data_IF_237571076243
#
_entry.id   IF_237571076243
#
_cell.length_a   1.000
_cell.length_b   1.000
_cell.length_c   1.000
_cell.angle_alpha   90.00
_cell.angle_beta   90.00
_cell.angle_gamma   90.00
#
_symmetry.space_group_name_H-M   'P 1'
#
loop_
_entity.id
_entity.type
_entity.pdbx_description
1 polymer ?
#
# COMPACT_ATOMS: atom_id res chain seq x y z
N UNK A 1 -44.08 15.32 7.80
CA UNK A 1 -43.87 14.44 6.71
C UNK A 1 -43.59 15.79 6.58
N UNK A 2 -41.98 15.33 5.90
CA UNK A 2 -41.67 14.60 4.78
C UNK A 2 -40.00 13.92 5.47
N UNK A 3 -39.98 12.36 5.40
CA UNK A 3 -38.62 11.65 5.51
C UNK A 3 -37.66 11.62 4.75
N UNK A 4 -36.11 11.64 5.03
CA UNK A 4 -35.01 10.98 4.49
C UNK A 4 -34.83 10.78 2.88
N UNK A 5 -34.15 10.70 2.29
CA UNK A 5 -33.00 9.85 1.73
C UNK A 5 -31.83 10.21 1.85
N UNK A 6 -30.84 10.33 2.81
CA UNK A 6 -29.40 10.05 2.69
C UNK A 6 -29.43 9.03 2.16
N UNK A 7 -28.87 8.41 1.24
CA UNK A 7 -28.31 7.57 0.27
C UNK A 7 -26.77 6.97 0.94
N UNK A 8 -26.98 6.31 1.44
CA UNK A 8 -25.48 5.58 2.61
C UNK A 8 -24.67 4.86 1.56
N UNK A 9 -23.69 5.60 1.02
CA UNK A 9 -23.43 4.74 -0.13
C UNK A 9 -22.32 3.23 -0.06
N UNK A 10 -22.90 2.13 -0.29
CA UNK A 10 -22.68 0.91 -0.36
C UNK A 10 -21.01 0.76 -0.44
N UNK A 11 -20.57 1.79 -1.12
CA UNK A 11 -19.27 1.36 -1.05
C UNK A 11 -18.19 1.87 -0.30
N UNK A 12 -18.49 2.51 1.54
CA UNK A 12 -18.03 2.65 2.11
C UNK A 12 -17.67 1.57 3.16
N UNK A 13 -18.68 0.55 3.66
CA UNK A 13 -18.24 -0.73 4.13
C UNK A 13 -17.34 -1.53 3.90
N UNK A 14 -17.68 -1.96 2.56
CA UNK A 14 -16.50 -2.84 2.09
C UNK A 14 -15.20 -3.00 2.05
N UNK A 15 -15.07 -0.96 1.56
CA UNK A 15 -13.44 -0.78 1.68
C UNK A 15 -12.84 -0.53 3.18
N UNK A 16 -13.51 0.00 4.20
CA UNK A 16 -13.17 -0.34 5.34
C UNK A 16 -13.30 -1.71 6.38
N UNK A 17 -14.04 -2.15 5.40
CA UNK A 17 -13.61 -4.05 6.00
C UNK A 17 -12.39 -4.99 4.94
N UNK A 18 -11.88 -4.72 4.24
CA UNK A 18 -10.53 -4.83 3.28
C UNK A 18 -9.28 -4.67 4.06
N UNK A 19 -9.69 -3.02 4.48
CA UNK A 19 -8.62 -2.72 5.27
C UNK A 19 -8.29 -2.92 6.77
N UNK A 20 -9.24 -3.08 7.26
CA UNK A 20 -9.50 -3.86 8.51
C UNK A 20 -9.06 -5.65 8.45
N UNK A 21 -9.37 -5.78 7.39
CA UNK A 21 -8.96 -7.63 7.68
C UNK A 21 -7.86 -7.97 7.26
N UNK A 22 -7.30 -6.48 6.68
CA UNK A 22 -5.41 -6.22 6.25
C UNK A 22 -4.58 -6.39 7.46
N UNK A 23 -4.95 -5.08 8.02
CA UNK A 23 -4.57 -5.17 9.55
C UNK A 23 -4.51 -6.13 9.95
N UNK A 24 -5.74 -6.73 10.40
CA UNK A 24 -5.90 -8.11 11.52
C UNK A 24 -4.99 -9.31 10.50
N UNK A 25 -4.94 -9.72 9.00
CA UNK A 25 -3.78 -10.12 8.62
C UNK A 25 -2.38 -10.28 8.84
N UNK A 26 -1.55 -8.90 8.66
CA UNK A 26 -0.46 -8.59 8.73
C UNK A 26 -0.18 -8.51 10.31
N UNK A 27 -1.21 -8.91 11.11
CA UNK A 27 -1.20 -8.57 12.70
C UNK A 27 -0.59 -7.11 13.26
N UNK A 28 -0.93 -6.77 15.01
CA UNK A 28 -1.26 -5.75 15.52
C UNK A 28 0.23 -4.60 15.30
N UNK A 29 1.54 -5.26 15.53
CA UNK A 29 2.53 -4.59 14.71
C UNK A 29 3.50 -4.51 13.42
N UNK A 30 2.36 -4.88 12.77
CA UNK A 30 2.67 -4.59 11.07
C UNK A 30 1.16 -3.41 10.96
N UNK A 31 0.39 -3.57 11.52
CA UNK A 31 -1.03 -2.96 10.76
C UNK A 31 -0.22 -1.55 11.37
N UNK A 32 0.35 -0.98 12.74
CA UNK A 32 0.51 0.25 13.01
C UNK A 32 1.73 0.83 12.22
N UNK A 33 2.70 0.34 11.11
CA UNK A 33 3.06 0.73 10.44
C UNK A 33 2.24 1.24 9.05
N UNK A 34 1.32 0.68 9.12
CA UNK A 34 0.27 1.33 7.84
C UNK A 34 -0.65 2.68 8.42
N UNK A 35 -0.63 2.90 9.44
CA UNK A 35 -0.69 4.34 10.03
C UNK A 35 -0.26 4.98 10.16
N UNK A 36 1.26 4.76 10.24
CA UNK A 36 2.57 5.75 10.45
C UNK A 36 3.04 6.26 9.61
N UNK A 37 2.41 8.05 9.06
CA UNK A 37 2.89 8.86 8.07
C UNK A 37 4.01 8.71 8.09
N UNK A 38 5.13 8.60 8.53
CA UNK A 38 6.34 8.44 7.98
C UNK A 38 6.59 7.76 6.98
N UNK A 39 6.05 6.44 7.37
CA UNK A 39 6.55 5.23 6.55
C UNK A 39 5.48 5.48 5.27
N UNK A 40 6.28 5.26 4.21
CA UNK A 40 6.37 5.84 2.33
C UNK A 40 5.72 4.35 2.01
N UNK A 41 6.41 3.46 2.29
CA UNK A 41 6.34 1.48 1.68
C UNK A 41 6.74 0.61 2.89
N UNK A 42 5.75 -0.69 2.67
CA UNK A 42 6.15 -1.82 3.08
C UNK A 42 6.66 -2.54 2.43
N UNK A 43 7.07 -3.44 2.25
CA UNK A 43 7.82 -4.56 1.32
C UNK A 43 8.16 -6.21 2.42
N UNK A 44 7.45 -7.13 1.89
CA UNK A 44 7.78 -8.47 2.50
C UNK A 44 8.78 -8.79 1.00
N UNK A 45 9.47 -9.64 1.72
CA UNK A 45 10.86 -10.03 0.91
C UNK A 45 10.46 -11.98 0.90
N UNK A 46 11.57 -12.47 -0.02
CA UNK A 46 11.08 -13.68 -0.48
C UNK A 46 11.51 -14.65 0.94
N UNK A 47 12.71 -14.15 1.55
CA UNK A 47 13.09 -14.52 2.72
C UNK A 47 12.31 -14.11 4.22
N UNK A 48 10.98 -13.76 3.90
CA UNK A 48 9.76 -13.77 4.97
C UNK A 48 10.48 -12.40 5.48
N UNK A 49 11.28 -11.30 5.71
CA UNK A 49 11.68 -9.95 6.66
C UNK A 49 10.26 -8.77 5.99
N UNK A 50 10.06 -8.50 6.72
CA UNK A 50 9.44 -6.92 6.44
C UNK A 50 10.32 -5.91 6.26
N UNK A 51 10.32 -5.02 5.66
CA UNK A 51 10.77 -3.86 4.88
C UNK A 51 10.30 -2.65 5.43
N UNK A 52 10.63 -1.40 5.68
CA UNK A 52 9.39 -0.37 5.59
C UNK A 52 10.71 0.77 4.96
N UNK A 53 10.00 1.28 3.91
CA UNK A 53 10.82 2.98 3.54
C UNK A 53 10.07 3.59 4.43
N UNK A 54 10.84 4.98 4.54
CA UNK A 54 10.40 6.05 5.76
C UNK A 54 11.10 7.22 4.94
N UNK A 55 10.65 8.45 4.99
CA UNK A 55 10.70 9.67 4.28
C UNK A 55 11.62 10.01 5.35
N UNK A 56 12.72 10.81 4.42
CA UNK A 56 14.09 11.11 4.94
C UNK A 56 14.95 10.59 5.89
N UNK A 57 14.62 9.19 5.99
CA UNK A 57 15.61 8.06 6.58
C UNK A 57 15.80 7.20 5.54
N UNK A 58 14.77 6.53 4.81
CA UNK A 58 15.03 5.70 3.36
C UNK A 58 14.72 3.90 4.09
N UNK A 59 14.94 3.05 3.75
CA UNK A 59 14.79 2.01 3.72
C UNK A 59 15.44 1.18 5.25
N UNK A 60 14.30 0.56 5.94
CA UNK A 60 14.88 -0.22 7.34
C UNK A 60 14.03 -1.77 7.64
N UNK A 61 15.01 -2.38 8.11
CA UNK A 61 14.40 -3.64 8.04
C UNK A 61 13.48 -3.33 9.52
N UNK A 62 12.39 -3.58 10.03
CA UNK A 62 11.22 -3.88 10.59
C UNK A 62 11.55 -4.79 11.80
N UNK A 63 12.27 -5.74 11.69
CA UNK A 63 12.48 -6.70 12.72
C UNK A 63 11.22 -7.56 12.60
N UNK A 64 10.31 -7.51 12.13
CA UNK A 64 9.49 -8.51 11.61
C UNK A 64 9.56 -9.22 10.65
N UNK A 65 8.84 -10.30 10.59
CA UNK A 65 8.92 -11.80 9.73
C UNK A 65 7.32 -12.02 10.00
N UNK A 66 7.10 -12.39 8.33
CA UNK A 66 5.54 -13.15 8.08
C UNK A 66 6.14 -14.25 7.23
N UNK A 67 5.30 -14.71 7.68
CA UNK A 67 5.21 -16.25 7.08
C UNK A 67 4.78 -16.53 5.72
N UNK A 68 5.40 -17.54 4.57
CA UNK A 68 5.08 -17.40 3.36
C UNK A 68 3.53 -17.89 3.34
N UNK A 69 2.89 -18.94 4.20
CA UNK A 69 1.30 -19.04 4.57
C UNK A 69 0.82 -17.77 4.73
N UNK A 70 0.89 -16.99 5.74
CA UNK A 70 0.41 -15.47 5.31
C UNK A 70 0.27 -14.87 5.03
N UNK A 71 1.44 -14.45 3.99
CA UNK A 71 1.98 -13.52 3.38
C UNK A 71 1.11 -14.28 1.87
N UNK A 72 0.68 -15.12 1.38
CA UNK A 72 -0.22 -15.79 0.31
C UNK A 72 -1.69 -15.38 1.07
N UNK A 73 -1.84 -15.66 1.96
CA UNK A 73 -3.34 -15.48 2.61
C UNK A 73 -3.61 -14.06 2.57
N UNK A 74 -2.80 -13.27 2.63
CA UNK A 74 -3.20 -11.36 2.57
C UNK A 74 -2.41 -11.04 1.32
N UNK A 75 -2.28 -12.02 0.15
CA UNK A 75 -2.48 -11.59 -1.30
C UNK A 75 -3.59 -12.19 -2.07
N UNK A 76 -4.31 -13.33 -1.25
CA UNK A 76 -5.12 -13.47 -1.91
C UNK A 76 -6.44 -12.78 -0.85
N UNK A 77 -5.74 -12.64 0.24
CA UNK A 77 -7.62 -11.37 0.91
C UNK A 77 -7.75 -10.14 -0.07
N UNK A 78 -6.31 -9.69 -0.61
CA UNK A 78 -6.41 -8.05 -1.27
C UNK A 78 -7.12 -8.43 -3.06
N UNK A 79 -6.48 -9.46 -3.44
CA UNK A 79 -7.26 -10.12 -4.78
C UNK A 79 -8.84 -10.15 -4.61
N UNK A 80 -9.05 -10.91 -3.59
CA UNK A 80 -10.33 -10.92 -3.38
C UNK A 80 -11.04 -9.56 -3.13
N UNK A 81 -11.04 -9.17 -2.09
CA UNK A 81 -11.17 -7.46 -1.96
C UNK A 81 -11.52 -6.39 -2.99
N UNK A 82 -10.31 -6.75 -3.93
CA UNK A 82 -10.40 -5.79 -4.83
C UNK A 82 -10.91 -6.37 -5.99
N UNK A 83 -11.67 -7.72 -5.88
CA UNK A 83 -12.34 -8.32 -7.17
C UNK A 83 -11.03 -8.57 -8.47
N UNK A 84 -9.90 -9.08 -8.12
CA UNK A 84 -8.68 -9.22 -8.87
C UNK A 84 -8.75 -10.91 -8.54
N UNK A 85 -8.36 -11.44 -9.46
CA UNK A 85 -7.80 -12.92 -8.92
C UNK A 85 -5.99 -13.17 -8.99
N UNK A 86 -6.03 -14.07 -8.09
CA UNK A 86 -4.39 -14.11 -7.86
C UNK A 86 -3.92 -15.45 -7.55
N UNK A 87 -3.56 -16.42 -8.34
CA UNK A 87 -2.89 -17.93 -8.34
C UNK A 87 -1.99 -17.93 -8.98
N UNK A 88 -1.50 -20.02 -8.92
CA UNK A 88 -0.42 -19.91 -9.52
C UNK A 88 -0.25 -19.71 -10.85
N UNK A 89 -1.26 -19.93 -11.59
CA UNK A 89 -1.54 -19.67 -13.06
C UNK A 89 -1.45 -17.83 -13.18
N UNK A 90 -1.85 -17.24 -12.49
CA UNK A 90 -2.26 -15.46 -12.11
C UNK A 90 -1.58 -14.99 -11.30
N UNK A 91 0.22 -15.45 -11.12
CA UNK A 91 0.75 -15.23 -9.77
C UNK A 91 0.63 -13.64 -9.24
N UNK A 92 0.86 -12.35 -10.37
CA UNK A 92 1.22 -11.22 -9.71
C UNK A 92 -0.58 -10.30 -10.13
N UNK A 93 -0.56 -9.90 -8.30
CA UNK A 93 -1.62 -9.04 -8.23
C UNK A 93 -0.75 -7.56 -8.08
N UNK A 94 -1.74 -6.57 -8.81
CA UNK A 94 -1.52 -5.34 -8.93
C UNK A 94 -3.06 -4.86 -8.75
N UNK A 95 -3.19 -3.77 -7.08
CA UNK A 95 -4.27 -3.34 -6.97
C UNK A 95 -4.42 -1.98 -6.34
N UNK A 96 -5.11 -1.25 -6.22
CA UNK A 96 -5.55 -0.02 -5.39
C UNK A 96 -6.61 -0.23 -4.77
N UNK A 97 -5.73 0.07 -2.99
CA UNK A 97 -6.42 -0.57 -1.38
C UNK A 97 -7.88 0.78 -1.49
N UNK A 98 -8.77 -0.06 -1.42
CA UNK A 98 -10.25 0.86 -1.41
C UNK A 98 -9.41 1.77 0.24
N UNK A 99 -10.31 2.91 -0.03
CA UNK A 99 -10.88 3.91 1.00
C UNK A 99 -8.98 4.43 1.52
N UNK A 100 -8.18 4.17 0.86
CA UNK A 100 -6.48 4.87 1.53
C UNK A 100 -5.72 5.26 0.13
N UNK A 101 -5.74 4.49 -1.03
CA UNK A 101 -6.04 4.72 -2.26
C UNK A 101 -4.34 4.34 -2.31
N UNK A 102 -3.95 3.52 -1.29
CA UNK A 102 -2.47 2.85 -1.60
C UNK A 102 -2.30 1.98 -2.34
N UNK A 103 -1.28 1.23 -3.08
CA UNK A 103 -1.46 0.67 -4.41
C UNK A 103 -0.56 -0.80 -3.25
N UNK A 104 -0.81 -1.78 -3.85
CA UNK A 104 -0.84 -3.30 -3.10
C UNK A 104 0.39 -3.72 -4.90
N UNK A 105 1.16 -4.56 -4.74
CA UNK A 105 1.74 -5.53 -5.42
C UNK A 105 2.20 -6.45 -4.56
N UNK A 106 1.54 -7.73 -5.02
CA UNK A 106 1.16 -9.49 -4.54
C UNK A 106 2.29 -10.31 -5.85
N UNK A 107 2.98 -10.77 -5.57
CA UNK A 107 3.60 -12.17 -6.13
C UNK A 107 3.74 -13.28 -5.65
N UNK A 108 3.51 -14.44 -6.19
CA UNK A 108 2.66 -15.74 -5.89
C UNK A 108 4.12 -16.59 -6.54
N UNK A 109 4.34 -18.16 -6.01
CA UNK A 109 4.89 -18.87 -6.67
C UNK A 109 4.13 -19.22 -7.94
N UNK A 110 4.93 -19.52 -9.16
CA UNK A 110 6.25 -19.88 -9.24
C UNK A 110 7.05 -18.57 -9.79
N UNK A 111 6.60 -17.45 -10.04
CA UNK A 111 7.67 -16.15 -10.75
C UNK A 111 8.47 -15.99 -9.71
N UNK A 112 8.34 -16.23 -8.05
CA UNK A 112 8.80 -15.84 -6.99
C UNK A 112 9.15 -17.06 -6.35
N UNK A 113 10.06 -17.07 -5.37
CA UNK A 113 10.57 -18.37 -4.41
C UNK A 113 10.15 -18.31 -3.47
N UNK A 114 8.88 -17.81 -2.95
CA UNK A 114 8.13 -17.50 -1.86
C UNK A 114 7.42 -16.15 -2.27
N UNK A 115 6.15 -16.03 -1.46
CA UNK A 115 5.23 -14.89 -1.46
C UNK A 115 6.01 -13.97 -1.02
N UNK A 116 5.48 -12.55 -1.89
CA UNK A 116 6.01 -11.20 -1.37
C UNK A 116 5.01 -10.30 -1.93
N UNK A 117 5.42 -9.23 -1.45
CA UNK A 117 4.35 -7.97 -1.74
C UNK A 117 4.67 -6.59 -1.03
N UNK A 118 4.46 -5.73 -2.04
CA UNK A 118 4.46 -4.26 -1.42
C UNK A 118 3.56 -3.79 -1.23
N UNK A 119 3.29 -2.72 -0.40
CA UNK A 119 2.26 -1.81 -0.04
C UNK A 119 3.09 -0.65 0.13
N UNK A 120 2.52 0.25 -1.08
CA UNK A 120 2.90 1.75 -1.17
C UNK A 120 2.01 3.21 -0.97
N UNK A 121 1.92 3.46 -0.27
CA UNK A 121 0.92 4.47 0.44
C UNK A 121 0.81 5.86 -0.57
N UNK A 122 -0.15 6.28 -0.29
CA UNK A 122 -0.55 6.98 -1.70
C UNK A 122 0.18 8.72 -0.70
N UNK A 123 1.32 9.19 -1.79
CA UNK A 123 1.47 10.31 -1.55
C UNK A 123 0.69 11.81 -0.84
N UNK A 124 0.77 11.99 1.06
CA UNK A 124 0.38 12.57 0.96
C UNK A 124 0.84 14.43 0.93
N UNK A 125 2.24 14.46 0.98
CA UNK A 125 2.93 15.56 0.31
C UNK A 125 2.86 15.92 -0.83
N UNK A 126 1.76 16.95 -1.58
CA UNK A 126 2.19 17.27 -3.13
C UNK A 126 3.43 19.02 -2.78
N UNK A 127 4.31 18.43 -3.54
CA UNK A 127 5.67 19.15 -3.94
C UNK A 127 5.43 20.38 -5.06
N UNK A 128 4.98 21.78 -4.69
CA UNK A 128 4.95 22.31 -5.94
C UNK A 128 6.12 22.46 -6.64
N UNK A 129 6.44 23.32 -7.49
CA UNK A 129 7.52 23.56 -8.39
C UNK A 129 8.09 24.48 -7.17
N UNK A 130 7.53 25.45 -7.16
CA UNK A 130 8.39 26.43 -6.10
C UNK A 130 9.05 25.91 -4.70
N UNK A 131 8.65 24.72 -4.24
CA UNK A 131 9.28 23.51 -3.12
C UNK A 131 10.39 22.95 -3.83
N UNK A 132 10.29 22.43 -4.88
CA UNK A 132 11.51 22.34 -5.55
C UNK A 132 12.92 23.75 -5.52
N UNK A 133 12.16 24.61 -6.27
CA UNK A 133 13.43 25.57 -6.66
C UNK A 133 13.61 26.25 -4.90
N UNK A 134 12.70 25.99 -4.26
CA UNK A 134 12.93 26.68 -2.63
C UNK A 134 14.51 25.46 -2.27
N UNK A 135 14.01 24.44 -2.56
CA UNK A 135 14.98 22.89 -1.63
C UNK A 135 16.88 23.12 -2.92
N UNK A 136 16.82 24.08 -4.04
CA UNK A 136 17.87 24.04 -5.15
C UNK A 136 17.55 22.90 -5.81
N UNK A 137 16.69 21.85 -5.15
CA UNK A 137 17.07 20.31 -6.58
C UNK A 137 16.19 20.73 -7.95
N UNK A 138 15.77 22.29 -7.98
CA UNK A 138 15.24 23.12 -9.56
C UNK A 138 15.80 24.31 -9.71
N UNK A 139 15.89 24.55 -10.79
CA UNK A 139 15.86 25.96 -11.16
C UNK A 139 14.87 26.71 -11.43
N UNK A 140 14.82 28.09 -11.44
CA UNK A 140 13.53 28.85 -11.79
C UNK A 140 13.39 28.84 -13.08
N UNK A 141 14.54 28.61 -13.65
CA UNK A 141 14.50 28.52 -15.36
C UNK A 141 14.03 27.44 -16.40
N UNK A 142 14.39 26.23 -15.12
CA UNK A 142 13.77 24.66 -15.28
C UNK A 142 12.05 24.71 -15.23
N UNK A 143 11.75 25.17 -14.13
CA UNK A 143 10.40 25.71 -13.51
C UNK A 143 9.55 26.56 -14.67
N UNK A 144 10.15 27.41 -15.17
CA UNK A 144 9.37 27.81 -16.49
C UNK A 144 9.64 27.12 -17.51
N UNK A 145 10.16 26.35 -17.73
CA UNK A 145 9.76 25.55 -18.99
C UNK A 145 9.01 24.12 -18.90
N UNK A 146 8.61 24.29 -17.85
CA UNK A 146 7.47 22.90 -17.42
C UNK A 146 5.76 23.69 -17.37
N UNK A 147 6.09 25.15 -17.70
CA UNK A 147 4.53 25.92 -17.08
C UNK A 147 4.19 26.75 -18.47
#
# INVERSE_FOLDING_TARGET
MMQNSKTISIKDTSSERLITMLKTALGPNVGSLLTDDSVIELMLNQDGKLWSDRLGVGRQDTGHTITPQDAERIIRLVATGTGAECNESKPLLSAELPGTGSRFQGLLPPVVPAPVFTIRKKALLIFTLDDYVTQGIMTEHQKAAII
#
